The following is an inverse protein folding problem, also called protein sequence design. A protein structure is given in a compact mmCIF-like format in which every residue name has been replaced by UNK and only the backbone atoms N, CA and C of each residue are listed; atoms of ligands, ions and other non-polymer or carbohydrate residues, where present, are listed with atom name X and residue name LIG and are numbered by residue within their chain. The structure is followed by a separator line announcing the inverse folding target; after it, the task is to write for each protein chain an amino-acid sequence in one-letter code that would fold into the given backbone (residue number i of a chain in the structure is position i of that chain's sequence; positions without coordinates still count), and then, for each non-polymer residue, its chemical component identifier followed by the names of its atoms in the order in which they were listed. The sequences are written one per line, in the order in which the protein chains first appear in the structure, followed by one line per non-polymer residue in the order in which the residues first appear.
data_IF_510965933102
#
_entry.id   IF_510965933102
#
_cell.length_a   1.000
_cell.length_b   1.000
_cell.length_c   1.000
_cell.angle_alpha   90.00
_cell.angle_beta   90.00
_cell.angle_gamma   90.00
#
_symmetry.space_group_name_H-M   'P 1'
#
loop_
_entity.id
_entity.type
_entity.pdbx_description
1 polymer ?
#
# COMPACT_ATOMS: atom_id res chain seq x y z
N UNK A 1 9.36 53.29 15.89
CA UNK A 1 9.05 53.63 14.03
C UNK A 1 9.77 52.02 13.78
N UNK A 2 8.37 51.01 13.11
CA UNK A 2 8.53 49.20 12.97
C UNK A 2 8.84 49.97 11.32
N UNK A 3 9.29 49.32 10.90
CA UNK A 3 9.79 48.64 9.35
C UNK A 3 10.01 47.69 9.11
N UNK A 4 9.28 47.11 7.62
CA UNK A 4 9.23 45.82 7.06
C UNK A 4 10.86 45.42 7.00
N UNK A 5 11.01 44.30 7.49
CA UNK A 5 11.90 43.45 7.05
C UNK A 5 11.43 41.69 6.53
N UNK A 6 12.77 41.33 5.65
CA UNK A 6 11.84 40.16 5.11
C UNK A 6 12.91 38.86 6.16
N UNK A 7 11.82 37.46 6.16
CA UNK A 7 11.99 36.67 6.79
C UNK A 7 11.20 35.46 6.50
N UNK A 8 10.29 35.77 5.36
CA UNK A 8 9.57 34.57 4.50
C UNK A 8 10.23 33.35 4.55
N UNK A 9 11.49 33.08 3.73
CA UNK A 9 11.99 32.61 3.10
C UNK A 9 12.98 31.58 4.07
N UNK A 10 13.78 32.19 5.02
CA UNK A 10 14.32 31.66 6.31
C UNK A 10 13.16 30.98 7.25
N UNK A 11 12.17 31.55 7.42
CA UNK A 11 10.92 30.84 7.73
C UNK A 11 10.45 29.40 7.49
N UNK A 12 10.14 29.31 6.02
CA UNK A 12 10.02 28.35 5.25
C UNK A 12 10.95 27.50 5.59
N UNK A 13 11.91 27.51 4.86
CA UNK A 13 13.32 26.74 5.16
C UNK A 13 13.52 26.25 6.35
N UNK A 14 13.28 26.69 7.67
CA UNK A 14 13.70 26.33 8.80
C UNK A 14 12.30 25.32 9.54
N UNK A 15 10.83 25.53 8.33
CA UNK A 15 9.98 24.85 8.82
C UNK A 15 10.13 23.39 8.35
N UNK A 16 10.86 23.72 7.00
CA UNK A 16 10.65 22.36 5.87
C UNK A 16 11.71 21.22 7.15
N UNK A 17 13.13 22.23 7.48
CA UNK A 17 13.70 21.55 8.40
C UNK A 17 13.68 20.84 9.39
N UNK A 18 12.42 21.34 10.19
CA UNK A 18 11.79 20.96 11.33
C UNK A 18 10.42 19.79 10.77
N UNK A 19 10.27 20.11 9.70
CA UNK A 19 9.60 18.64 9.11
C UNK A 19 10.15 17.76 8.87
N UNK A 20 11.42 17.67 8.14
CA UNK A 20 12.19 16.29 8.03
C UNK A 20 12.54 16.36 9.35
N UNK A 21 13.19 16.42 10.16
CA UNK A 21 13.77 15.89 11.43
C UNK A 21 12.70 15.22 11.94
N UNK A 22 11.57 15.71 11.73
CA UNK A 22 10.07 15.11 12.91
C UNK A 22 9.90 13.79 11.74
N UNK A 23 9.89 13.68 10.44
CA UNK A 23 9.73 12.34 9.56
C UNK A 23 10.65 11.86 9.83
N UNK A 24 12.21 12.41 10.21
CA UNK A 24 13.02 11.03 10.32
C UNK A 24 12.57 10.21 11.91
N UNK A 25 12.15 11.48 12.91
CA UNK A 25 12.00 10.81 13.90
C UNK A 25 13.24 10.55 14.72
N UNK A 26 13.42 9.26 15.68
CA UNK A 26 14.58 8.65 16.65
C UNK A 26 15.31 8.22 15.34
N UNK A 27 16.70 8.82 15.81
CA UNK A 27 17.28 8.14 15.10
C UNK A 27 18.20 6.87 15.47
N UNK A 28 17.37 6.33 16.88
CA UNK A 28 18.02 5.12 17.65
C UNK A 28 17.27 3.93 16.53
N UNK A 29 16.13 4.35 15.86
CA UNK A 29 15.41 3.52 15.50
C UNK A 29 15.48 3.46 13.96
N UNK A 30 15.62 2.31 13.07
CA UNK A 30 15.66 2.03 11.79
C UNK A 30 14.59 2.83 11.02
N UNK A 31 15.02 3.43 9.70
CA UNK A 31 14.53 4.06 8.48
C UNK A 31 13.76 2.99 8.20
N UNK A 32 12.45 3.48 8.05
CA UNK A 32 11.53 2.96 7.41
C UNK A 32 11.98 2.82 6.02
N UNK A 33 12.36 1.41 4.97
CA UNK A 33 12.46 1.26 3.91
C UNK A 33 11.47 1.10 2.83
N UNK A 34 11.56 1.75 1.63
CA UNK A 34 10.23 1.37 0.88
C UNK A 34 10.39 0.22 0.65
N UNK A 35 10.95 -0.57 0.62
CA UNK A 35 10.19 -1.85 0.59
C UNK A 35 9.47 -2.22 1.47
N UNK A 36 9.25 -1.96 2.76
CA UNK A 36 8.73 -2.09 3.84
C UNK A 36 7.49 -2.12 3.94
N UNK A 37 7.41 -0.32 3.21
CA UNK A 37 6.14 0.49 3.17
C UNK A 37 5.52 -0.70 2.27
N UNK A 38 6.02 -0.83 0.98
CA UNK A 38 5.39 -1.31 -0.76
C UNK A 38 4.62 -2.64 -0.03
N UNK A 39 5.74 -3.32 0.77
CA UNK A 39 5.22 -5.20 1.13
C UNK A 39 4.59 -4.94 2.37
N UNK A 40 4.35 -4.30 3.35
CA UNK A 40 3.62 -4.15 4.54
C UNK A 40 2.30 -3.53 4.55
N UNK A 41 2.56 -2.24 4.06
CA UNK A 41 1.79 -1.28 4.09
C UNK A 41 0.56 -1.05 2.75
N UNK A 42 0.57 -1.91 1.93
CA UNK A 42 -0.01 -2.71 0.45
C UNK A 42 -1.40 -1.66 0.62
N UNK A 43 -1.98 -1.40 1.42
CA UNK A 43 -3.34 -1.01 1.52
C UNK A 43 -3.27 0.67 0.83
N UNK A 44 -2.10 0.81 1.61
CA UNK A 44 -1.73 2.68 1.50
C UNK A 44 -1.44 2.71 0.16
N UNK A 45 -0.26 1.78 0.01
CA UNK A 45 0.17 1.85 -1.57
C UNK A 45 -1.44 2.32 -2.23
N UNK A 46 -1.85 0.89 -2.59
CA UNK A 46 -2.76 0.75 -3.59
C UNK A 46 -3.67 2.16 -3.64
N UNK A 47 -4.03 3.10 -2.72
CA UNK A 47 -5.32 4.22 -2.31
C UNK A 47 -4.07 5.18 -3.30
N UNK A 48 -2.95 5.04 -2.80
CA UNK A 48 -2.12 6.35 -3.65
C UNK A 48 -2.04 6.18 -4.84
N UNK A 49 -1.64 4.75 -5.35
CA UNK A 49 -1.76 4.54 -6.95
C UNK A 49 -2.73 4.72 -7.62
N UNK A 50 -3.85 4.82 -6.65
CA UNK A 50 -5.26 4.65 -7.55
C UNK A 50 -5.68 6.53 -7.43
N UNK A 51 -5.59 7.10 -6.82
CA UNK A 51 -6.18 8.51 -6.33
C UNK A 51 -4.81 9.57 -7.14
N UNK A 52 -3.68 9.06 -6.86
CA UNK A 52 -2.38 9.48 -7.57
C UNK A 52 -2.02 9.51 -9.06
N UNK A 53 -2.77 8.16 -9.86
CA UNK A 53 -3.29 8.33 -11.22
C UNK A 53 -1.44 7.81 -11.70
N UNK A 54 -1.20 7.13 -10.83
CA UNK A 54 0.48 6.34 -11.38
C UNK A 54 0.22 5.09 -10.67
N UNK A 55 0.34 3.72 -11.72
CA UNK A 55 0.42 2.32 -11.21
C UNK A 55 1.74 1.99 -10.39
N UNK A 56 2.47 2.30 -10.32
CA UNK A 56 3.36 2.20 -9.64
C UNK A 56 3.90 2.02 -8.28
N UNK A 57 4.07 1.16 -7.29
CA UNK A 57 3.87 0.72 -5.91
C UNK A 57 5.19 1.32 -5.28
N UNK A 58 6.38 1.66 -5.95
CA UNK A 58 7.41 2.33 -5.22
C UNK A 58 7.85 3.53 -5.41
N UNK A 59 6.74 4.22 -6.23
CA UNK A 59 6.73 5.73 -6.39
C UNK A 59 5.77 5.79 -5.60
N UNK A 60 4.34 5.18 -4.97
CA UNK A 60 3.80 5.59 -3.94
C UNK A 60 3.82 5.31 -2.71
N UNK A 61 5.16 4.01 -2.53
CA UNK A 61 5.48 4.03 -0.97
C UNK A 61 6.28 5.33 -0.86
N UNK A 62 6.95 5.37 -2.14
CA UNK A 62 7.90 6.81 -1.87
C UNK A 62 7.21 8.16 -1.20
N UNK A 63 6.14 8.18 -1.93
CA UNK A 63 5.19 9.63 -1.48
C UNK A 63 4.52 9.57 0.07
N UNK A 64 4.32 7.87 0.34
CA UNK A 64 4.15 8.06 1.44
C UNK A 64 5.31 8.18 2.47
N UNK A 65 5.98 7.72 1.94
CA UNK A 65 7.44 8.37 3.05
C UNK A 65 7.62 9.54 2.77
N UNK A 66 7.86 10.20 1.80
CA UNK A 66 8.16 11.62 2.15
C UNK A 66 6.99 12.15 2.72
N UNK A 67 5.60 11.96 2.54
CA UNK A 67 4.36 12.89 3.38
C UNK A 67 4.15 12.22 4.85
N UNK A 68 5.21 11.44 5.43
CA UNK A 68 5.26 10.88 6.77
C UNK A 68 3.58 9.73 6.67
N UNK A 69 3.62 9.44 5.58
CA UNK A 69 2.07 8.36 6.43
C UNK A 69 0.77 9.42 5.96
N UNK A 70 0.52 10.86 5.33
CA UNK A 70 0.00 11.33 4.85
C UNK A 70 -0.78 10.87 3.57
N UNK A 71 -1.75 10.17 3.33
CA UNK A 71 -2.28 9.81 2.39
C UNK A 71 -2.67 11.29 1.35
N UNK A 72 -3.22 11.93 1.98
CA UNK A 72 -3.52 12.56 0.87
C UNK A 72 -2.03 13.97 0.66
N UNK A 73 -1.47 13.92 0.90
CA UNK A 73 0.06 14.68 0.72
C UNK A 73 0.47 13.76 -0.65
N UNK A 74 0.21 12.59 -0.21
CA UNK A 74 1.14 11.52 -0.88
C UNK A 74 0.84 11.29 -2.41
N UNK A 75 -1.06 11.58 -2.39
CA UNK A 75 -1.34 11.46 -3.53
C UNK A 75 -1.06 12.74 -4.35
N UNK A 76 -1.02 13.66 -4.01
CA UNK A 76 -0.75 14.91 -3.93
C UNK A 76 0.46 15.28 -4.80
N UNK A 77 1.51 14.74 -4.26
CA UNK A 77 3.04 14.34 -4.79
C UNK A 77 2.92 13.30 -5.74
N UNK A 78 2.35 12.40 -5.72
CA UNK A 78 2.44 11.36 -6.97
C UNK A 78 1.70 12.05 -7.86
N UNK A 79 0.47 12.83 -7.82
CA UNK A 79 -0.24 13.16 -9.00
C UNK A 79 0.80 14.85 -9.80
N UNK A 80 1.14 15.44 -8.91
CA UNK A 80 2.14 16.11 -9.27
C UNK A 80 3.72 15.73 -9.89
N UNK A 81 4.24 14.58 -9.52
CA UNK A 81 4.99 13.82 -10.26
C UNK A 81 4.64 13.33 -12.00
N UNK A 82 3.51 13.01 -11.62
CA UNK A 82 2.94 12.71 -13.27
C UNK A 82 2.42 13.65 -14.22
N UNK A 83 2.63 14.90 -13.92
CA UNK A 83 2.59 16.25 -14.52
C UNK A 83 4.02 16.21 -15.14
N UNK A 84 5.30 15.50 -14.83
CA UNK A 84 6.33 16.09 -15.18
C UNK A 84 7.15 14.53 -16.20
N UNK A 85 6.08 14.09 -16.23
CA UNK A 85 5.89 12.64 -17.44
C UNK A 85 5.59 13.04 -18.77
N UNK A 86 6.32 12.00 -19.48
CA UNK A 86 6.10 11.59 -21.15
C UNK A 86 4.76 11.21 -21.12
N UNK A 87 3.97 10.69 -21.62
CA UNK A 87 2.69 9.81 -22.12
C UNK A 87 3.53 9.18 -23.48
N UNK A 88 4.37 8.18 -22.71
CA UNK A 88 4.93 7.02 -24.18
C UNK A 88 3.90 6.19 -24.98
N UNK A 89 2.43 5.91 -24.41
CA UNK A 89 1.94 5.12 -24.95
C UNK A 89 0.56 5.06 -24.16
N UNK A 90 -0.35 4.61 -25.05
CA UNK A 90 -1.42 4.12 -24.50
C UNK A 90 -1.86 2.82 -25.03
N UNK A 91 -2.34 1.99 -23.92
CA UNK A 91 -2.77 0.42 -23.87
C UNK A 91 -3.60 0.02 -24.55
N UNK A 92 -3.73 -0.70 -24.81
CA UNK A 92 -5.40 -1.70 -25.39
C UNK A 92 -5.89 -1.48 -24.28
N UNK A 93 -7.87 -1.77 -24.33
CA UNK A 93 -8.38 -1.83 -23.26
C UNK A 93 -7.90 -3.50 -22.49
N UNK A 94 -8.02 -3.18 -21.34
CA UNK A 94 -8.12 -4.46 -20.04
C UNK A 94 -8.81 -5.35 -20.17
N UNK A 95 -8.67 -6.91 -20.74
CA UNK A 95 -9.73 -7.76 -20.86
C UNK A 95 -9.77 -8.20 -19.28
N UNK A 96 -10.54 -7.64 -18.73
CA UNK A 96 -10.69 -8.58 -17.25
C UNK A 96 -11.35 -9.98 -17.15
N UNK A 97 -11.77 -10.10 -18.17
CA UNK A 97 -12.40 -11.73 -18.12
C UNK A 97 -11.31 -13.10 -17.92
N UNK A 98 -10.03 -12.63 -18.43
CA UNK A 98 -8.59 -13.22 -18.57
C UNK A 98 -7.79 -12.98 -17.31
N UNK A 99 -8.74 -12.18 -16.47
CA UNK A 99 -7.81 -12.06 -14.98
C UNK A 99 -7.42 -13.45 -13.97
N UNK A 100 -6.41 -13.40 -13.79
CA UNK A 100 -5.45 -14.47 -12.76
C UNK A 100 -6.17 -13.67 -11.31
N UNK A 101 -7.20 -14.62 -10.99
CA UNK A 101 -7.88 -14.32 -10.09
C UNK A 101 -7.48 -14.29 -8.93
N UNK A 102 -7.35 -13.28 -7.52
CA UNK A 102 -6.68 -13.21 -6.40
C UNK A 102 -7.85 -13.56 -4.91
N UNK A 103 -9.14 -13.05 -5.74
CA UNK A 103 -10.44 -12.57 -5.21
C UNK A 103 -11.82 -12.87 -5.86
N UNK A 104 -12.74 -13.16 -5.85
CA UNK A 104 -13.76 -13.42 -6.79
C UNK A 104 -14.91 -14.24 -5.64
N UNK A 105 -16.12 -12.71 -5.61
CA UNK A 105 -17.30 -13.11 -4.69
C UNK A 105 -18.11 -11.91 -5.65
N UNK A 106 -19.49 -13.05 -5.65
CA UNK A 106 -20.88 -12.16 -5.80
C UNK A 106 -22.12 -12.36 -4.60
N UNK A 107 -22.37 -11.75 -4.51
CA UNK A 107 -23.48 -10.95 -3.36
C UNK A 107 -24.70 -11.75 -3.93
N UNK A 108 -25.51 -12.01 -5.55
CA UNK A 108 -26.35 -12.02 -5.36
C UNK A 108 -27.08 -13.54 -5.47
N UNK A 109 -25.87 -14.47 -5.73
CA UNK A 109 -26.04 -15.80 -5.57
C UNK A 109 -25.66 -16.49 -4.50
N UNK A 110 -25.58 -17.64 -3.81
CA UNK A 110 -25.19 -18.26 -2.69
C UNK A 110 -24.15 -18.78 -3.44
N UNK A 111 -23.87 -19.46 -4.55
CA UNK A 111 -22.79 -20.57 -5.44
C UNK A 111 -22.91 -19.48 -6.75
N UNK A 112 -22.08 -19.69 -7.52
CA UNK A 112 -21.00 -19.31 -8.79
C UNK A 112 -20.53 -20.47 -9.44
N UNK A 113 -20.72 -20.34 -10.94
CA UNK A 113 -19.48 -21.08 -11.62
C UNK A 113 -18.07 -20.99 -11.03
N UNK A 114 -17.02 -21.87 -10.85
CA UNK A 114 -15.76 -21.34 -10.10
C UNK A 114 -15.92 -21.25 -8.58
N UNK A 115 -17.15 -21.00 -7.96
CA UNK A 115 -17.08 -21.20 -6.61
C UNK A 115 -17.21 -19.46 -6.01
N UNK A 116 -17.04 -18.99 -5.21
CA UNK A 116 -16.91 -17.98 -4.07
C UNK A 116 -15.39 -18.15 -3.55
N UNK A 117 -14.58 -16.76 -3.86
CA UNK A 117 -12.97 -16.76 -3.85
C UNK A 117 -12.98 -15.91 -2.92
N UNK A 118 -12.63 -15.99 -1.02
CA UNK A 118 -12.27 -14.71 -0.23
C UNK A 118 -11.41 -14.12 -0.92
N UNK A 119 -10.23 -14.94 -1.03
CA UNK A 119 -8.62 -14.32 -1.16
C UNK A 119 -8.24 -13.79 -0.27
N UNK A 120 -7.27 -12.90 0.19
CA UNK A 120 -6.78 -12.29 1.06
C UNK A 120 -8.03 -10.90 1.61
N UNK A 121 -8.77 -10.96 2.54
CA UNK A 121 -9.14 -9.92 3.02
C UNK A 121 -9.36 -9.97 4.37
N UNK A 122 -9.62 -8.58 4.62
CA UNK A 122 -10.24 -8.02 5.99
C UNK A 122 -11.71 -8.41 6.91
N UNK A 123 -12.89 -8.81 5.50
CA UNK A 123 -13.74 -9.14 5.85
C UNK A 123 -13.97 -10.28 6.65
N UNK A 124 -15.49 -10.08 7.83
CA UNK A 124 -15.48 -11.28 8.79
C UNK A 124 -14.63 -11.32 10.04
N UNK A 125 -13.09 -10.01 9.69
CA UNK A 125 -12.49 -10.27 10.97
C UNK A 125 -12.82 -9.40 12.10
N UNK A 126 -13.06 -9.95 13.36
CA UNK A 126 -13.55 -8.91 14.47
C UNK A 126 -12.19 -7.93 14.68
N UNK A 127 -12.82 -6.11 14.96
CA UNK A 127 -12.32 -5.29 14.31
C UNK A 127 -12.22 -4.82 16.21
N UNK A 128 -10.49 -5.65 16.91
CA UNK A 128 -10.43 -5.66 17.75
C UNK A 128 -8.70 -5.35 17.37
N UNK A 129 -8.24 -4.72 18.58
CA UNK A 129 -6.34 -4.72 18.22
C UNK A 129 -6.03 -5.67 18.81
N UNK A 130 -4.84 -5.98 18.20
CA UNK A 130 -3.80 -7.40 18.12
C UNK A 130 -2.97 -6.82 18.82
N UNK A 131 -3.04 -7.47 20.40
CA UNK A 131 -1.72 -6.83 20.69
C UNK A 131 -0.59 -8.30 20.91
N UNK A 132 -0.98 -9.21 20.14
CA UNK A 132 0.24 -10.36 20.33
C UNK A 132 1.22 -9.97 19.59
N UNK A 133 2.51 -10.03 19.95
CA UNK A 133 4.34 -9.54 19.48
C UNK A 133 4.05 -10.14 18.01
N UNK A 134 4.29 -8.92 16.79
CA UNK A 134 4.06 -9.07 15.64
C UNK A 134 5.44 -10.37 15.17
N UNK A 135 5.23 -11.46 14.20
CA UNK A 135 6.01 -12.70 14.28
C UNK A 135 5.70 -13.97 14.90
N UNK A 136 5.10 -13.67 16.21
CA UNK A 136 4.52 -15.28 16.96
C UNK A 136 3.51 -15.72 16.42
N UNK A 137 2.99 -15.42 15.16
CA UNK A 137 1.55 -16.68 14.22
C UNK A 137 2.35 -17.01 13.45
N UNK A 138 2.38 -18.28 14.23
CA UNK A 138 2.90 -19.13 12.82
C UNK A 138 2.37 -19.63 11.42
N UNK A 139 2.83 -19.54 10.37
CA UNK A 139 1.85 -19.29 9.74
C UNK A 139 1.96 -20.50 9.37
N UNK A 140 -0.03 -20.38 9.32
CA UNK A 140 -0.70 -21.56 9.16
C UNK A 140 -0.71 -22.40 7.88
N UNK A 141 -0.60 -20.94 6.77
CA UNK A 141 -0.84 -21.86 5.35
C UNK A 141 0.62 -22.23 4.76
N UNK A 142 1.94 -22.69 5.86
CA UNK A 142 2.96 -23.62 5.35
C UNK A 142 2.37 -24.63 5.94
N UNK A 143 1.34 -24.96 7.23
CA UNK A 143 1.61 -26.07 7.82
C UNK A 143 0.37 -27.06 6.82
N UNK A 144 -0.33 -26.35 6.10
CA UNK A 144 -1.67 -27.34 5.09
C UNK A 144 -1.01 -27.09 3.72
N UNK A 145 0.01 -26.96 3.22
CA UNK A 145 0.76 -27.67 2.08
C UNK A 145 1.46 -28.70 1.95
N UNK A 146 2.24 -29.12 3.33
CA UNK A 146 2.40 -30.37 3.89
C UNK A 146 1.43 -31.47 3.88
N UNK A 147 0.10 -30.65 4.43
CA UNK A 147 -0.89 -32.01 4.83
C UNK A 147 -1.36 -32.22 3.30
N UNK A 148 -1.63 -31.37 2.33
CA UNK A 148 -2.28 -31.69 0.85
C UNK A 148 -1.14 -32.15 -0.29
N UNK A 149 0.10 -32.35 -0.12
CA UNK A 149 0.72 -32.71 -0.85
C UNK A 149 1.13 -34.42 -0.69
N UNK A 150 0.21 -35.21 0.53
CA UNK A 150 0.23 -36.52 1.02
C UNK A 150 -0.92 -37.23 0.33
N UNK A 151 -1.96 -36.11 -0.04
CA UNK A 151 -3.46 -37.32 -0.17
C UNK A 151 -3.95 -37.24 -1.72
N UNK A 152 -2.77 -37.53 -2.47
CA UNK A 152 -3.56 -37.43 -3.91
C UNK A 152 -3.58 -38.78 -4.26
N UNK A 153 -3.93 -39.65 -3.79
CA UNK A 153 -4.10 -40.94 -4.21
C UNK A 153 -5.44 -41.87 -4.24
N UNK A 154 -6.40 -41.47 -5.36
CA UNK A 154 -8.03 -41.95 -5.27
C UNK A 154 -8.32 -41.56 -6.70
N UNK A 155 -8.35 -41.94 -7.76
CA UNK A 155 -10.01 -42.60 -8.26
C UNK A 155 -11.55 -42.28 -7.69
N UNK A 156 -11.97 -41.10 -8.39
CA UNK A 156 -12.93 -41.74 -9.42
C UNK A 156 -13.01 -40.86 -10.54
#
# INVERSE_FOLDING_TARGET
MYVAVKGGERAIEAAHALQEHKRRGDGRLPELSIEQITQQLHLAVDRVMTEGGIADRELAALALKQASGDNVEAIFLLRAYRTTLQRLAVSEPVDTASMRLERRISAVYKDIPGGQMLGPTYDYTHRLLDFHPAGQRRNAAAENRRTAAGSHTARF
#
